data_IF_568145169446
#
_entry.id   IF_568145169446
#
_cell.length_a   1.000
_cell.length_b   1.000
_cell.length_c   1.000
_cell.angle_alpha   90.00
_cell.angle_beta   90.00
_cell.angle_gamma   90.00
#
_symmetry.space_group_name_H-M   'P 1'
#
loop_
_entity.id
_entity.type
_entity.pdbx_description
1 polymer ?
#
# COMPACT_ATOMS: atom_id res chain seq x y z
N UNK A 1 10.52 -21.94 -26.78
CA UNK A 1 9.99 -20.50 -26.43
C UNK A 1 10.05 -20.61 -24.87
N UNK A 2 10.99 -21.13 -24.33
CA UNK A 2 11.28 -21.09 -22.43
C UNK A 2 11.23 -19.91 -22.12
N UNK A 3 9.96 -19.44 -21.53
CA UNK A 3 9.95 -18.59 -20.77
C UNK A 3 10.04 -18.25 -19.70
N UNK A 4 11.70 -18.91 -19.05
CA UNK A 4 11.82 -18.57 -17.56
C UNK A 4 11.06 -17.62 -16.54
N UNK A 5 9.68 -18.15 -15.79
CA UNK A 5 9.01 -17.70 -15.13
C UNK A 5 9.88 -16.51 -14.22
N UNK A 6 10.18 -15.16 -14.01
CA UNK A 6 10.71 -14.73 -13.26
C UNK A 6 10.70 -14.58 -12.01
N UNK A 7 11.19 -14.71 -11.12
CA UNK A 7 10.22 -14.54 -9.49
C UNK A 7 10.14 -13.62 -8.85
N UNK A 8 11.01 -12.63 -9.33
CA UNK A 8 10.30 -10.82 -9.62
C UNK A 8 9.45 -10.47 -9.94
N UNK A 9 9.18 -11.40 -11.04
CA UNK A 9 7.88 -10.66 -11.83
C UNK A 9 7.09 -10.85 -11.54
N UNK A 10 6.90 -12.45 -11.17
CA UNK A 10 5.57 -12.82 -10.53
C UNK A 10 5.36 -12.42 -9.05
N UNK A 11 6.34 -12.04 -8.07
CA UNK A 11 6.25 -11.44 -6.93
C UNK A 11 5.34 -10.44 -6.92
N UNK A 12 6.04 -9.63 -8.19
CA UNK A 12 4.98 -8.09 -8.51
C UNK A 12 3.86 -8.20 -8.58
N UNK A 13 3.85 -9.33 -9.55
CA UNK A 13 2.28 -9.44 -10.98
C UNK A 13 1.18 -9.77 -9.19
N UNK A 14 1.78 -10.66 -8.50
CA UNK A 14 1.13 -11.32 -7.43
C UNK A 14 0.70 -10.37 -5.95
N UNK A 15 2.04 -9.73 -5.68
CA UNK A 15 1.94 -8.67 -4.27
C UNK A 15 1.01 -7.73 -4.45
N UNK A 16 0.86 -6.91 -5.83
CA UNK A 16 0.56 -5.44 -6.29
C UNK A 16 -0.78 -5.34 -5.82
N UNK A 17 -1.56 -6.10 -6.41
CA UNK A 17 -3.61 -6.91 -6.51
C UNK A 17 -3.12 -6.94 -4.69
N UNK A 18 -2.53 -8.17 -4.54
CA UNK A 18 -2.91 -8.50 -2.95
C UNK A 18 -2.36 -7.24 -1.61
N UNK A 19 -1.27 -6.43 -2.12
CA UNK A 19 -1.61 -5.29 -1.29
C UNK A 19 -2.77 -4.25 -1.30
N UNK A 20 -3.09 -4.49 -2.48
CA UNK A 20 -4.17 -3.46 -2.62
C UNK A 20 -5.56 -3.79 -2.00
N UNK A 21 -6.01 -4.75 -2.45
CA UNK A 21 -6.88 -5.36 -1.75
C UNK A 21 -6.67 -4.82 -0.02
N UNK A 22 -5.67 -5.52 0.24
CA UNK A 22 -5.39 -5.41 1.86
C UNK A 22 -5.39 -3.97 2.39
N UNK A 23 -5.10 -2.85 1.59
CA UNK A 23 -5.44 -1.59 2.31
C UNK A 23 -6.81 -1.18 2.06
N UNK A 24 -7.70 -1.51 0.77
CA UNK A 24 -8.49 -1.57 0.67
C UNK A 24 -9.48 -2.09 2.07
N UNK A 25 -9.27 -3.34 2.43
CA UNK A 25 -9.87 -3.68 3.35
C UNK A 25 -9.56 -3.27 4.97
N UNK A 26 -8.04 -2.47 4.80
CA UNK A 26 -8.08 -2.06 6.20
C UNK A 26 -8.70 -0.51 6.44
N UNK A 27 -8.52 0.26 5.36
CA UNK A 27 -9.43 1.04 5.08
C UNK A 27 -11.04 1.38 5.16
N UNK A 28 -11.58 0.42 4.32
CA UNK A 28 -12.72 0.07 5.05
C UNK A 28 -13.35 -0.78 6.68
N UNK A 29 -12.27 -1.05 7.70
CA UNK A 29 -12.38 -1.43 8.56
C UNK A 29 -12.40 -0.68 10.04
N UNK A 30 -10.87 0.70 9.24
CA UNK A 30 -10.97 2.17 10.12
C UNK A 30 -12.00 2.87 10.21
N UNK A 31 -12.69 3.04 8.74
CA UNK A 31 -13.93 3.64 8.78
C UNK A 31 -15.01 3.63 10.00
N UNK A 32 -14.95 2.13 9.70
CA UNK A 32 -15.76 1.43 10.66
C UNK A 32 -15.96 0.62 12.23
N UNK A 33 -14.83 1.17 12.66
CA UNK A 33 -13.92 0.29 13.68
C UNK A 33 -15.11 0.37 15.19
N UNK A 34 -15.10 -0.96 14.87
CA UNK A 34 -15.46 -1.47 16.21
C UNK A 34 -15.23 -2.14 17.08
N UNK A 35 -14.84 -2.00 18.20
CA UNK A 35 -14.17 -2.54 19.45
C UNK A 35 -14.40 -4.50 19.45
N UNK A 36 -15.49 -4.18 19.69
CA UNK A 36 -16.68 -5.69 19.70
C UNK A 36 -16.32 -7.00 18.53
N UNK A 37 -15.90 -6.31 17.61
CA UNK A 37 -15.69 -7.18 16.42
C UNK A 37 -14.87 -6.90 16.14
N UNK A 38 -13.32 -6.55 16.74
CA UNK A 38 -12.45 -6.51 16.36
C UNK A 38 -11.56 -7.68 15.50
N UNK A 39 -11.38 -8.80 16.38
CA UNK A 39 -11.05 -10.22 16.07
C UNK A 39 -12.03 -10.86 15.05
N UNK A 40 -13.08 -10.72 14.29
CA UNK A 40 -13.56 -10.92 13.60
C UNK A 40 -12.85 -10.19 11.80
N UNK A 41 -12.71 -8.44 12.28
CA UNK A 41 -12.38 -8.04 11.22
C UNK A 41 -10.96 -8.01 11.11
N UNK A 42 -10.40 -8.27 12.10
CA UNK A 42 -8.73 -9.07 12.08
C UNK A 42 -8.58 -10.57 11.57
N UNK A 43 -9.68 -11.30 11.47
CA UNK A 43 -9.57 -12.98 10.70
C UNK A 43 -9.95 -12.43 9.08
N UNK A 44 -10.70 -11.62 9.26
CA UNK A 44 -11.08 -11.18 7.50
C UNK A 44 -9.46 -10.87 6.82
N UNK A 45 -8.48 -10.19 7.36
CA UNK A 45 -7.63 -9.26 6.68
C UNK A 45 -6.43 -10.61 6.67
N UNK A 46 -6.49 -11.35 7.25
CA UNK A 46 -5.30 -12.91 8.15
C UNK A 46 -5.21 -13.57 6.55
N UNK A 47 -6.10 -13.69 5.75
CA UNK A 47 -5.42 -14.46 4.46
C UNK A 47 -4.68 -13.83 3.33
N UNK A 48 -4.96 -12.67 3.62
CA UNK A 48 -4.37 -11.50 2.48
C UNK A 48 -2.68 -11.23 2.84
N UNK A 49 -2.92 -10.63 4.59
CA UNK A 49 -1.62 -10.37 5.24
C UNK A 49 -1.37 -11.81 4.91
N UNK A 50 -1.53 -13.16 4.92
CA UNK A 50 -0.12 -14.06 5.01
C UNK A 50 0.61 -14.51 3.43
N UNK A 51 -0.58 -14.01 3.00
CA UNK A 51 0.08 -13.98 1.29
C UNK A 51 1.06 -12.84 1.07
N UNK A 52 0.76 -12.21 1.61
CA UNK A 52 2.24 -10.99 1.41
C UNK A 52 2.81 -10.76 2.31
N UNK A 53 3.20 -11.73 3.31
CA UNK A 53 4.34 -12.28 3.68
C UNK A 53 5.18 -13.49 3.14
N UNK A 54 4.36 -14.10 2.60
CA UNK A 54 4.82 -14.81 1.42
C UNK A 54 5.85 -14.26 0.36
N UNK A 55 5.27 -13.02 -0.01
CA UNK A 55 5.44 -12.20 -1.16
C UNK A 55 6.62 -11.14 -0.97
N UNK A 56 6.41 -10.84 0.64
CA UNK A 56 7.54 -9.89 1.07
C UNK A 56 8.77 -10.91 1.06
N UNK A 57 8.94 -11.93 1.76
CA UNK A 57 10.23 -12.79 1.55
C UNK A 57 10.45 -12.81 0.31
N UNK A 58 10.27 -13.16 -0.79
CA UNK A 58 10.75 -13.52 -1.90
C UNK A 58 11.14 -12.18 -2.30
N UNK A 59 10.39 -11.14 -2.43
CA UNK A 59 10.86 -9.57 -2.87
C UNK A 59 12.27 -9.29 -2.05
N UNK A 60 12.08 -9.84 -0.61
CA UNK A 60 13.50 -9.43 0.05
C UNK A 60 14.80 -10.10 -0.52
N UNK A 61 14.60 -11.34 -1.01
CA UNK A 61 15.76 -12.15 -1.67
C UNK A 61 16.37 -11.76 -3.36
N UNK A 62 15.06 -10.88 -3.33
CA UNK A 62 15.14 -10.59 -4.84
C UNK A 62 16.21 -9.52 -5.25
N UNK A 63 17.03 -9.87 -6.34
CA UNK A 63 18.18 -8.46 -6.82
C UNK A 63 16.64 -7.83 -7.93
N UNK A 64 16.29 -6.36 -7.33
CA UNK A 64 16.01 -5.44 -8.25
C UNK A 64 17.32 -4.81 -9.29
N UNK A 65 16.75 -4.75 -10.71
CA UNK A 65 17.66 -3.69 -11.33
C UNK A 65 17.89 -2.75 -11.25
N UNK A 66 18.80 -2.14 -11.02
CA UNK A 66 18.76 -0.30 -10.99
C UNK A 66 17.70 0.77 -11.47
N UNK A 67 17.52 0.26 -12.31
CA UNK A 67 16.17 1.20 -13.36
C UNK A 67 14.52 0.77 -12.37
N UNK A 68 14.52 -0.27 -11.72
CA UNK A 68 13.15 -0.35 -10.92
C UNK A 68 13.55 -1.04 -9.27
N UNK A 69 14.96 -0.48 -8.86
CA UNK A 69 15.12 -0.19 -7.60
C UNK A 69 14.31 0.33 -6.56
N UNK A 70 14.07 1.86 -6.93
CA UNK A 70 13.38 2.95 -6.56
C UNK A 70 11.77 2.12 -6.29
N UNK A 71 11.50 1.55 -7.28
CA UNK A 71 9.90 0.91 -7.40
C UNK A 71 9.75 -0.24 -6.37
N UNK A 72 10.91 -1.02 -6.31
CA UNK A 72 10.93 -2.52 -5.08
C UNK A 72 10.90 -1.33 -3.63
N UNK A 73 11.55 -0.62 -3.33
CA UNK A 73 11.65 0.31 -2.05
C UNK A 73 10.69 0.32 -1.60
N UNK A 74 9.97 1.44 -2.44
CA UNK A 74 8.70 1.80 -1.99
C UNK A 74 7.63 1.18 -1.99
N UNK A 75 7.67 -0.43 -2.77
CA UNK A 75 6.30 -1.37 -2.66
C UNK A 75 7.10 -2.12 -1.14
N UNK A 76 8.16 -2.45 -1.00
CA UNK A 76 8.69 -3.06 0.40
C UNK A 76 7.85 -1.66 1.49
N UNK A 77 8.35 -0.40 1.42
CA UNK A 77 7.75 0.25 2.76
C UNK A 77 6.37 0.23 2.59
N UNK A 78 5.41 0.33 1.50
CA UNK A 78 4.12 0.25 1.58
C UNK A 78 3.72 -1.27 2.24
N UNK A 79 4.30 -2.37 1.49
CA UNK A 79 4.29 -3.61 2.44
C UNK A 79 4.22 -3.58 4.25
N UNK A 80 5.44 -3.41 4.72
CA UNK A 80 5.57 -2.85 5.75
C UNK A 80 4.61 -2.05 6.89
N UNK A 81 4.56 -0.86 6.21
CA UNK A 81 3.11 -0.31 6.55
C UNK A 81 1.79 -0.42 6.82
N UNK A 82 1.40 -1.29 5.97
CA UNK A 82 0.63 -2.30 5.81
C UNK A 82 0.27 -3.05 7.04
N UNK A 83 1.26 -4.21 7.29
CA UNK A 83 1.76 -5.12 8.54
C UNK A 83 1.57 -3.90 9.95
N UNK A 84 2.10 -3.03 9.64
CA UNK A 84 2.23 -1.58 10.97
C UNK A 84 0.72 -1.64 11.61
N UNK A 85 -0.23 -1.60 10.21
CA UNK A 85 -1.56 -1.36 10.45
C UNK A 85 -2.49 -2.33 11.40
N UNK A 86 -2.30 -3.74 10.83
CA UNK A 86 -2.38 -4.58 11.62
C UNK A 86 -2.43 -4.59 12.93
N UNK A 87 -0.84 -4.71 13.31
CA UNK A 87 -0.14 -4.93 14.66
C UNK A 87 -0.92 -3.61 15.25
N UNK A 88 -1.41 -2.38 14.58
CA UNK A 88 -1.90 -1.27 15.53
C UNK A 88 -3.17 -1.72 15.81
N UNK A 89 -4.20 -2.19 14.86
CA UNK A 89 -5.18 -2.63 15.22
C UNK A 89 -5.09 -3.66 16.31
N UNK A 90 -4.39 -4.93 16.61
CA UNK A 90 -4.38 -5.84 17.28
C UNK A 90 -4.61 -5.33 18.34
N UNK A 91 -3.39 -4.85 18.86
CA UNK A 91 -3.31 -3.78 20.23
C UNK A 91 -4.22 -2.75 20.35
N UNK A 92 -4.95 -2.86 19.22
CA UNK A 92 -6.20 -1.68 20.17
C UNK A 92 -6.77 -2.31 21.38
N UNK A 93 -7.23 -3.56 21.16
CA UNK A 93 -7.49 -4.32 22.71
C UNK A 93 -6.88 -3.43 23.96
N UNK A 94 -5.44 -3.35 23.67
CA UNK A 94 -4.94 -2.50 25.15
C UNK A 94 -5.28 -1.01 25.33
N UNK A 95 -5.26 -0.88 23.86
CA UNK A 95 -4.91 1.02 23.73
C UNK A 95 -5.94 1.38 22.46
N UNK A 96 -6.85 1.99 23.11
CA UNK A 96 -7.93 2.39 21.86
C UNK A 96 -7.37 3.11 20.97
N UNK A 97 -5.85 3.85 21.47
CA UNK A 97 -5.52 5.31 20.66
C UNK A 97 -4.51 4.53 19.44
N UNK A 98 -4.57 3.13 19.74
CA UNK A 98 -3.64 2.49 18.77
C UNK A 98 -4.62 2.84 17.21
N UNK A 99 -5.65 2.62 17.13
CA UNK A 99 -6.49 2.94 15.65
C UNK A 99 -6.34 3.81 14.99
N UNK A 100 -5.69 5.38 15.72
CA UNK A 100 -4.79 6.29 14.98
C UNK A 100 -3.77 5.80 14.64
N UNK A 101 -2.83 5.23 15.22
CA UNK A 101 -1.61 4.69 14.38
C UNK A 101 -2.21 3.97 13.44
N UNK A 102 -2.69 2.99 13.44
CA UNK A 102 -3.23 2.05 12.67
C UNK A 102 -3.71 3.09 11.52
N UNK A 103 -4.77 4.16 11.28
CA UNK A 103 -4.97 4.73 10.41
C UNK A 103 -3.62 5.54 10.08
N UNK A 104 -2.69 5.93 10.69
CA UNK A 104 -1.70 6.74 10.14
C UNK A 104 -0.95 5.69 9.00
N UNK A 105 0.11 4.39 9.40
CA UNK A 105 0.03 3.58 9.13
C UNK A 105 -0.47 3.12 7.60
N UNK A 106 -1.78 2.76 7.16
CA UNK A 106 -2.83 3.04 6.25
C UNK A 106 -2.15 4.23 5.18
N UNK A 107 -2.12 5.55 5.56
CA UNK A 107 -1.53 6.47 5.27
C UNK A 107 -0.24 6.40 4.16
N UNK A 108 0.40 6.40 5.45
CA UNK A 108 2.06 6.23 5.03
C UNK A 108 2.29 4.70 4.08
N UNK A 109 1.03 3.58 3.65
CA UNK A 109 1.42 2.52 3.25
C UNK A 109 0.98 3.31 1.84
N UNK A 110 0.01 4.36 1.73
CA UNK A 110 -0.56 5.03 0.57
C UNK A 110 0.43 6.03 -0.31
N UNK A 111 0.79 6.47 0.79
CA UNK A 111 2.08 7.82 0.40
C UNK A 111 3.28 6.71 -0.16
N UNK A 112 3.62 5.66 -0.06
CA UNK A 112 4.88 4.70 -0.67
C UNK A 112 4.40 4.58 -1.80
N UNK A 113 3.02 4.13 -2.08
CA UNK A 113 2.71 3.59 -3.07
C UNK A 113 2.49 4.59 -4.37
N UNK A 114 2.26 5.68 -4.10
CA UNK A 114 1.94 6.87 -4.69
C UNK A 114 2.50 7.31 -6.11
N UNK A 115 4.06 7.27 -5.97
CA UNK A 115 4.84 7.79 -6.74
C UNK A 115 5.01 6.28 -8.02
N UNK A 116 4.58 5.01 -7.30
CA UNK A 116 4.54 3.48 -8.38
C UNK A 116 3.09 3.88 -9.61
N UNK A 117 2.01 5.23 -8.82
CA UNK A 117 1.33 5.38 -10.05
C UNK A 117 0.95 5.20 -11.39
N UNK A 118 2.39 5.92 -11.49
CA UNK A 118 2.88 6.09 -13.25
C UNK A 118 3.56 4.77 -13.73
N UNK A 119 3.48 3.95 -13.16
CA UNK A 119 4.01 2.64 -13.06
C UNK A 119 3.51 1.50 -13.66
N UNK A 120 2.08 1.06 -12.66
CA UNK A 120 1.29 0.34 -13.17
C UNK A 120 -0.41 1.13 -12.64
N UNK A 121 -1.00 0.93 -13.77
CA UNK A 121 -1.95 0.91 -14.09
C UNK A 121 -2.97 0.68 -12.67
N UNK A 122 -2.79 -0.91 -12.15
CA UNK A 122 -3.70 -1.64 -10.97
C UNK A 122 -3.15 0.09 -9.76
N UNK A 123 -2.12 0.12 -9.50
CA UNK A 123 -1.91 1.60 -8.83
C UNK A 123 -2.57 2.68 -8.84
N UNK A 124 -2.06 2.97 -10.27
CA UNK A 124 -3.03 4.23 -10.77
C UNK A 124 -4.43 4.59 -10.40
N UNK A 125 -5.26 3.15 -10.60
CA UNK A 125 -6.67 3.10 -10.37
C UNK A 125 -7.19 2.82 -9.07
N UNK A 126 -6.29 2.29 -8.31
CA UNK A 126 -6.31 2.50 -6.61
C UNK A 126 -6.87 3.84 -6.08
N UNK A 127 -5.97 5.20 -6.38
CA UNK A 127 -6.18 6.33 -6.54
C UNK A 127 -7.46 6.78 -6.52
N UNK A 128 -8.10 6.23 -7.60
CA UNK A 128 -9.41 6.52 -8.54
C UNK A 128 -10.53 6.85 -7.23
N UNK A 129 -11.93 7.47 -7.51
CA UNK A 129 -12.45 7.02 -6.48
C UNK A 129 -13.30 5.73 -6.95
N UNK A 130 -13.89 4.82 -5.85
CA UNK A 130 -14.51 3.45 -6.27
C UNK A 130 -15.27 3.06 -7.46
N UNK A 131 -16.14 4.23 -7.64
CA UNK A 131 -17.07 4.18 -8.46
C UNK A 131 -16.67 4.47 -10.03
N UNK A 132 -15.51 5.16 -9.86
CA UNK A 132 -14.57 5.64 -11.11
C UNK A 132 -13.29 4.56 -11.74
N UNK A 133 -13.25 3.91 -11.12
CA UNK A 133 -12.24 2.68 -11.22
C UNK A 133 -12.48 1.89 -12.02
N UNK A 134 -13.69 1.42 -12.22
CA UNK A 134 -14.05 0.75 -14.19
C UNK A 134 -14.45 1.40 -14.89
N UNK A 135 -14.09 2.65 -15.19
CA UNK A 135 -14.50 3.80 -16.10
C UNK A 135 -13.42 4.39 -16.99
N UNK A 136 -13.31 3.84 -18.05
CA UNK A 136 -12.38 4.13 -19.45
C UNK A 136 -11.28 4.09 -19.24
N UNK A 137 -10.48 3.42 -20.12
CA UNK A 137 -8.84 4.07 -19.93
C UNK A 137 -8.73 5.62 -20.17
N UNK A 138 -7.79 5.55 -19.51
CA UNK A 138 -7.25 7.33 -19.19
C UNK A 138 -6.94 7.57 -20.67
N UNK A 139 -8.07 8.55 -20.98
CA UNK A 139 -8.01 9.21 -22.60
C UNK A 139 -6.75 11.03 -22.48
N UNK A 140 -6.31 10.73 -23.46
CA UNK A 140 -4.66 11.53 -23.61
C UNK A 140 -5.31 12.69 -22.70
N UNK A 141 -6.56 13.28 -22.74
CA UNK A 141 -7.41 14.14 -22.27
C UNK A 141 -7.27 14.17 -20.59
N UNK A 142 -7.62 12.72 -19.75
CA UNK A 142 -7.50 12.74 -18.68
C UNK A 142 -6.12 12.51 -18.17
N UNK A 143 -5.31 12.29 -18.66
CA UNK A 143 -4.07 12.00 -18.06
C UNK A 143 -3.77 13.32 -17.01
N UNK A 144 -3.37 13.03 -15.59
CA UNK A 144 -2.85 14.17 -14.98
C UNK A 144 -1.55 14.42 -15.45
N UNK A 145 -1.45 15.82 -15.30
CA UNK A 145 -0.12 16.50 -15.49
C UNK A 145 0.98 16.49 -14.35
N UNK A 146 1.60 15.39 -13.62
CA UNK A 146 2.32 14.80 -13.07
C UNK A 146 3.19 15.81 -12.18
N UNK A 147 3.87 16.96 -13.64
CA UNK A 147 4.44 17.97 -13.01
C UNK A 147 3.98 18.75 -12.18
N UNK A 148 2.50 18.86 -11.98
CA UNK A 148 1.76 19.89 -11.45
C UNK A 148 0.89 18.98 -10.14
N UNK A 149 1.13 17.94 -9.86
CA UNK A 149 0.72 17.04 -8.65
C UNK A 149 1.56 16.53 -8.17
N UNK A 150 2.79 17.43 -7.83
CA UNK A 150 4.13 16.58 -6.93
C UNK A 150 3.62 16.90 -5.62
N UNK A 151 4.34 15.32 -4.80
CA UNK A 151 3.55 15.33 -3.17
C UNK A 151 4.64 16.24 -3.07
N UNK A 152 5.08 17.44 -2.59
CA UNK A 152 5.74 17.98 -2.20
C UNK A 152 6.78 17.46 -0.63
N UNK A 153 7.80 16.38 -0.80
CA UNK A 153 8.06 15.90 0.57
C UNK A 153 9.02 17.10 1.11
N UNK A 154 8.82 17.81 2.17
CA UNK A 154 9.66 18.81 2.65
C UNK A 154 10.50 18.28 3.19
N UNK A 155 11.42 18.38 3.17
CA UNK A 155 13.09 17.90 4.27
C UNK A 155 13.12 18.07 5.57
N UNK A 156 11.90 18.04 6.71
CA UNK A 156 11.77 18.02 7.86
C UNK A 156 11.94 16.83 8.75
N UNK A 157 13.18 16.78 9.57
CA UNK A 157 13.17 15.61 10.30
C UNK A 157 12.01 15.63 11.05
N UNK A 158 11.71 14.47 12.08
CA UNK A 158 10.70 14.07 12.79
C UNK A 158 10.77 14.80 13.77
N UNK A 159 12.29 15.78 14.56
CA UNK A 159 12.06 16.61 15.98
C UNK A 159 11.53 17.94 15.19
N UNK A 160 12.48 18.30 14.22
CA UNK A 160 11.37 19.81 13.82
C UNK A 160 9.66 19.85 13.31
N UNK A 161 9.29 20.04 14.91
CA UNK A 161 7.79 20.69 13.64
C UNK A 161 7.66 21.67 13.39
N UNK A 162 6.65 22.06 12.53
CA UNK A 162 6.70 23.38 11.95
C UNK A 162 7.26 23.55 10.81
N UNK A 163 6.33 22.96 9.42
CA UNK A 163 6.59 23.11 7.78
C UNK A 163 5.40 23.61 7.51
N UNK A 164 4.92 25.05 7.53
CA UNK A 164 3.75 25.65 7.09
C UNK A 164 3.09 25.39 8.31
#
# INVERSE_FOLDING_TARGET
>A
MSTHQDPLVDAITLGVPTLLQLLDGLTAILERFNSDQREQLLAILQPEQAKLNTIQQTLETAAFPDHVARFGELLMEAIKNADKAIQHIDHSALDPMRILAASRAVCRAKEALFPCATLLAPIHEFFLDPDKRPQRPLTEANRASFEHCQVIHQTHSRETRGGY
#
